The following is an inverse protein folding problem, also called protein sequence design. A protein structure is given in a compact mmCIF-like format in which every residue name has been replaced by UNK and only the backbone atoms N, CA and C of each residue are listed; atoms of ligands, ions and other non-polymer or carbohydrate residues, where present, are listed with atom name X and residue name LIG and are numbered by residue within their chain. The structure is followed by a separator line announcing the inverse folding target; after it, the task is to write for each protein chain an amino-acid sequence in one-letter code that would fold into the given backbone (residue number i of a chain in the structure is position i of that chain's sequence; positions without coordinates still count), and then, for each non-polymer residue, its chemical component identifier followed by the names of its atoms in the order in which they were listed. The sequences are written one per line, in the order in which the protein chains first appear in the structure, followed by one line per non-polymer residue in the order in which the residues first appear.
data_IF_599849876192
#
_entry.id   IF_599849876192
#
_cell.length_a   1.000
_cell.length_b   1.000
_cell.length_c   1.000
_cell.angle_alpha   90.00
_cell.angle_beta   90.00
_cell.angle_gamma   90.00
#
_symmetry.space_group_name_H-M   'P 1'
#
loop_
_entity.id
_entity.type
_entity.pdbx_description
1 polymer ?
#
# COMPACT_ATOMS: atom_id res chain seq x y z
N UNK A 1 76.58 14.78 55.52
CA UNK A 1 75.60 16.12 55.70
C UNK A 1 74.52 15.91 55.19
N UNK A 2 73.39 15.95 55.89
CA UNK A 2 71.70 16.53 55.32
C UNK A 2 72.04 17.14 54.53
N UNK A 3 71.04 17.64 52.78
CA UNK A 3 69.76 17.42 52.89
C UNK A 3 69.22 17.07 51.45
N UNK A 4 68.15 16.41 51.56
CA UNK A 4 67.44 16.12 50.56
C UNK A 4 66.16 17.59 50.26
N UNK A 5 66.11 17.62 48.43
CA UNK A 5 65.00 18.21 48.54
C UNK A 5 64.40 17.92 46.80
N UNK A 6 63.51 16.94 46.92
CA UNK A 6 62.58 16.67 45.92
C UNK A 6 61.36 17.77 45.23
N UNK A 7 61.56 18.31 43.94
CA UNK A 7 60.98 19.01 43.03
C UNK A 7 60.02 18.13 41.96
N UNK A 8 58.89 17.83 42.03
CA UNK A 8 58.05 17.17 41.30
C UNK A 8 58.23 18.34 39.94
N UNK A 9 57.46 17.36 38.52
CA UNK A 9 56.58 16.75 38.17
C UNK A 9 56.22 18.39 37.17
N UNK A 10 55.94 17.89 35.61
CA UNK A 10 55.23 16.92 34.39
C UNK A 10 55.80 18.07 33.32
N UNK A 11 56.22 17.06 32.56
CA UNK A 11 55.44 16.18 31.67
C UNK A 11 55.23 16.55 30.13
N UNK A 12 56.52 16.17 29.56
CA UNK A 12 56.28 16.49 28.06
C UNK A 12 54.83 15.75 27.34
N UNK A 13 54.17 16.80 25.95
CA UNK A 13 53.35 16.03 25.52
C UNK A 13 53.48 16.62 24.17
N UNK A 14 54.94 16.13 22.88
CA UNK A 14 54.98 16.35 21.27
C UNK A 14 53.69 15.36 21.01
N UNK A 15 52.58 16.04 20.25
CA UNK A 15 51.36 15.29 19.85
C UNK A 15 51.29 16.15 18.04
N UNK A 16 52.22 15.61 17.09
CA UNK A 16 52.15 15.89 16.10
C UNK A 16 50.64 15.44 15.08
N UNK A 17 49.48 16.17 14.71
CA UNK A 17 48.20 15.87 14.03
C UNK A 17 48.30 15.58 12.81
N UNK A 18 48.70 14.57 12.58
CA UNK A 18 48.87 14.14 10.75
C UNK A 18 47.66 13.96 10.37
N UNK A 19 46.86 15.08 9.53
CA UNK A 19 45.86 15.28 8.36
C UNK A 19 46.03 14.10 7.82
N UNK A 20 45.23 12.69 7.47
CA UNK A 20 45.20 11.97 6.58
C UNK A 20 43.98 12.19 5.68
N UNK A 21 43.73 12.77 4.63
CA UNK A 21 43.01 13.12 3.79
C UNK A 21 42.99 11.95 2.90
N UNK A 22 41.46 10.95 3.29
CA UNK A 22 41.38 9.92 3.00
C UNK A 22 39.77 10.39 1.52
N UNK A 23 40.04 10.49 0.74
CA UNK A 23 38.95 10.72 -0.53
C UNK A 23 38.45 9.33 -0.76
N UNK A 24 37.21 8.66 -0.52
CA UNK A 24 36.66 7.96 -0.87
C UNK A 24 35.75 8.25 -2.29
N UNK A 25 36.18 7.25 -2.70
CA UNK A 25 35.83 7.70 -4.58
C UNK A 25 34.98 6.28 -4.59
N UNK A 26 33.20 7.02 -4.67
CA UNK A 26 32.47 6.08 -4.54
C UNK A 26 32.45 5.98 -5.86
N UNK A 27 32.45 4.80 -6.75
CA UNK A 27 32.04 5.04 -7.77
C UNK A 27 30.75 4.18 -8.25
N UNK A 28 29.57 5.43 -8.33
CA UNK A 28 28.51 4.38 -8.76
C UNK A 28 28.17 3.81 -9.99
N UNK A 29 28.61 2.34 -9.85
CA UNK A 29 27.99 1.97 -11.18
C UNK A 29 26.38 1.80 -11.06
N UNK A 30 25.95 2.59 -12.41
CA UNK A 30 24.98 2.76 -12.90
C UNK A 30 24.40 1.29 -13.90
N UNK A 31 23.83 0.36 -12.84
CA UNK A 31 23.50 -0.71 -13.30
C UNK A 31 22.18 -0.62 -14.39
N UNK A 32 22.43 -1.00 -15.71
CA UNK A 32 21.71 -0.75 -16.72
C UNK A 32 20.30 -2.06 -15.98
N UNK A 33 19.67 -1.36 -15.61
CA UNK A 33 18.28 -2.85 -14.91
C UNK A 33 17.83 -3.00 -16.94
N UNK A 34 17.95 -4.34 -17.27
CA UNK A 34 16.85 -4.50 -18.40
C UNK A 34 15.72 -4.09 -18.01
N UNK A 35 14.38 -3.04 -19.25
CA UNK A 35 13.69 -2.93 -18.14
C UNK A 35 12.61 -4.48 -18.81
N UNK A 36 11.91 -4.32 -17.40
CA UNK A 36 11.02 -5.95 -17.15
C UNK A 36 10.52 -5.60 -18.60
N UNK A 37 10.25 -7.10 -19.26
CA UNK A 37 9.36 -7.43 -20.41
C UNK A 37 8.12 -7.06 -19.86
N UNK A 38 7.16 -6.21 -20.49
CA UNK A 38 5.85 -5.84 -20.24
C UNK A 38 4.83 -6.79 -21.45
N UNK A 39 3.68 -7.01 -21.21
CA UNK A 39 2.71 -7.73 -22.15
C UNK A 39 1.35 -7.21 -21.67
N UNK A 40 0.85 -7.42 -22.93
CA UNK A 40 -0.56 -7.33 -22.59
C UNK A 40 -1.57 -8.00 -22.06
N UNK A 41 -2.79 -7.38 -21.27
CA UNK A 41 -3.69 -8.20 -21.06
C UNK A 41 -5.29 -7.83 -21.33
N UNK A 42 -5.87 -8.59 -22.17
CA UNK A 42 -6.89 -8.81 -22.45
C UNK A 42 -7.99 -9.54 -21.16
N UNK A 43 -9.36 -9.07 -20.95
CA UNK A 43 -10.03 -9.47 -19.97
C UNK A 43 -11.84 -9.68 -20.98
N UNK A 44 -12.07 -10.22 -21.43
CA UNK A 44 -13.64 -10.87 -21.89
C UNK A 44 -14.21 -11.09 -20.48
N UNK A 45 -15.16 -10.05 -20.50
CA UNK A 45 -16.30 -10.25 -19.05
C UNK A 45 -17.43 -11.06 -20.27
N UNK A 46 -18.21 -11.89 -19.47
CA UNK A 46 -19.52 -12.37 -20.51
C UNK A 46 -20.93 -12.90 -19.47
N UNK A 47 -22.02 -12.91 -19.75
CA UNK A 47 -23.40 -13.31 -18.76
C UNK A 47 -23.67 -12.12 -17.81
N UNK A 48 -22.99 -10.98 -17.91
CA UNK A 48 -23.59 -9.89 -17.21
C UNK A 48 -24.99 -9.43 -17.43
N UNK A 49 -25.69 -9.69 -18.20
CA UNK A 49 -27.45 -9.66 -18.24
C UNK A 49 -27.96 -10.81 -18.29
N UNK A 50 -29.19 -10.34 -17.56
CA UNK A 50 -30.09 -9.63 -17.07
C UNK A 50 -29.90 -9.20 -15.93
N UNK A 51 -28.78 -9.30 -14.89
CA UNK A 51 -28.58 -9.11 -13.46
C UNK A 51 -28.40 -8.14 -12.88
N UNK A 52 -27.29 -7.16 -13.95
CA UNK A 52 -26.22 -6.35 -14.02
C UNK A 52 -26.85 -5.14 -14.84
N UNK A 53 -28.02 -5.31 -15.74
CA UNK A 53 -27.96 -3.81 -16.41
C UNK A 53 -28.16 -2.45 -15.92
N UNK A 54 -27.45 -1.78 -16.03
CA UNK A 54 -27.23 -0.22 -15.67
C UNK A 54 -26.19 0.01 -14.24
N UNK A 55 -25.86 -1.39 -14.02
CA UNK A 55 -25.26 -1.11 -12.48
C UNK A 55 -23.80 -0.99 -12.83
N UNK A 56 -23.27 0.02 -12.44
CA UNK A 56 -21.77 0.35 -12.23
C UNK A 56 -20.95 -0.98 -12.44
N UNK A 57 -19.82 -1.31 -13.21
CA UNK A 57 -19.20 -2.23 -12.72
C UNK A 57 -17.54 -1.35 -12.90
N UNK A 58 -16.62 -2.17 -12.09
CA UNK A 58 -15.07 -1.88 -12.05
C UNK A 58 -14.67 -2.81 -12.14
N UNK A 59 -13.46 -2.91 -12.81
CA UNK A 59 -12.06 -4.33 -12.85
C UNK A 59 -10.79 -3.61 -12.73
N UNK A 60 -10.14 -3.97 -11.60
CA UNK A 60 -8.63 -3.53 -10.74
C UNK A 60 -7.82 -4.70 -11.62
N UNK A 61 -6.39 -4.45 -11.67
CA UNK A 61 -5.12 -5.62 -11.49
C UNK A 61 -3.99 -5.00 -10.52
N UNK A 62 -4.05 -5.95 -9.69
CA UNK A 62 -3.12 -5.84 -8.36
C UNK A 62 -1.94 -6.73 -8.63
N UNK A 63 -0.61 -6.09 -8.37
CA UNK A 63 0.57 -6.80 -8.20
C UNK A 63 0.34 -7.50 -7.01
N UNK A 64 0.25 -8.61 -6.61
CA UNK A 64 -0.42 -9.63 -5.52
C UNK A 64 1.36 -9.61 -4.32
N UNK A 65 2.42 -9.79 -5.26
CA UNK A 65 3.25 -8.96 -3.78
C UNK A 65 3.62 -7.90 -3.74
N UNK A 66 3.11 -6.40 -3.86
CA UNK A 66 3.10 -5.19 -3.50
C UNK A 66 2.10 -4.76 -2.97
N UNK A 67 0.75 -5.33 -3.33
CA UNK A 67 -0.70 -4.57 -2.70
C UNK A 67 -0.80 -3.79 -4.03
N UNK A 68 0.24 -3.12 -4.61
CA UNK A 68 -0.28 -1.90 -5.96
C UNK A 68 -1.14 -2.61 -6.98
N UNK A 69 -2.39 -1.21 -6.79
CA UNK A 69 -3.46 -1.74 -7.90
C UNK A 69 -2.11 -0.82 -9.29
N UNK A 70 -2.17 -1.82 -10.64
CA UNK A 70 -1.56 -0.94 -11.19
C UNK A 70 -2.47 -0.58 -12.50
N UNK A 71 -3.82 -1.16 -12.96
CA UNK A 71 -4.48 -0.91 -13.79
C UNK A 71 -6.16 -1.00 -13.49
N UNK A 72 -7.25 0.12 -13.73
CA UNK A 72 -8.50 -0.03 -13.30
C UNK A 72 -9.47 0.32 -14.77
N UNK A 73 -10.52 -0.32 -15.03
CA UNK A 73 -11.37 -0.15 -15.72
C UNK A 73 -12.90 0.11 -15.31
N UNK A 74 -13.43 0.95 -15.47
CA UNK A 74 -14.92 1.64 -15.31
C UNK A 74 -15.98 1.21 -16.04
N UNK A 75 -17.36 0.37 -16.26
CA UNK A 75 -18.59 1.41 -16.49
C UNK A 75 -19.39 2.11 -16.11
N UNK A 76 -19.94 2.48 -15.42
CA UNK A 76 -20.85 3.54 -15.27
C UNK A 76 -22.25 2.96 -15.15
N UNK A 77 -22.25 2.24 -15.98
CA UNK A 77 -23.37 1.13 -16.70
C UNK A 77 -23.15 -0.22 -16.74
N UNK A 78 -23.48 -1.47 -16.95
CA UNK A 78 -23.42 -1.93 -18.23
C UNK A 78 -24.86 -2.22 -18.84
N UNK A 79 -24.50 -2.58 -19.82
CA UNK A 79 -25.19 -2.10 -21.21
C UNK A 79 -25.20 -3.65 -21.81
N UNK A 80 -24.56 -3.76 -22.00
CA UNK A 80 -24.55 -5.55 -23.03
C UNK A 80 -23.70 -6.86 -22.07
N UNK A 81 -24.35 -7.75 -22.37
CA UNK A 81 -23.59 -9.15 -21.26
C UNK A 81 -22.34 -9.53 -21.33
N UNK A 82 -21.96 -9.12 -22.53
CA UNK A 82 -20.99 -9.33 -22.91
C UNK A 82 -19.90 -8.12 -23.67
N UNK A 83 -18.55 -7.99 -22.83
CA UNK A 83 -17.91 -6.78 -23.06
C UNK A 83 -16.38 -7.19 -22.68
N UNK A 84 -15.23 -6.44 -22.96
CA UNK A 84 -14.16 -6.80 -23.04
C UNK A 84 -13.45 -5.22 -22.74
N UNK A 85 -12.15 -5.29 -22.11
CA UNK A 85 -11.45 -4.40 -21.82
C UNK A 85 -9.74 -4.94 -22.44
N UNK A 86 -8.85 -3.87 -22.87
CA UNK A 86 -7.72 -4.75 -22.67
C UNK A 86 -6.54 -3.66 -22.13
N UNK A 87 -5.44 -3.61 -21.90
CA UNK A 87 -4.85 -2.89 -20.87
C UNK A 87 -3.49 -3.44 -21.61
N UNK A 88 -2.40 -2.57 -22.16
CA UNK A 88 -1.53 -2.41 -23.06
C UNK A 88 -0.13 -2.50 -21.84
N UNK A 89 0.68 -3.47 -22.25
CA UNK A 89 2.11 -3.21 -21.64
C UNK A 89 1.72 -3.15 -20.23
N UNK A 90 0.90 -3.69 -19.50
CA UNK A 90 0.44 -3.63 -18.05
C UNK A 90 1.19 -4.62 -17.01
N UNK A 91 1.81 -5.77 -17.54
CA UNK A 91 2.11 -6.96 -17.26
C UNK A 91 3.27 -7.29 -16.99
N UNK A 92 3.97 -7.93 -16.03
CA UNK A 92 5.65 -7.43 -16.42
C UNK A 92 5.84 -9.29 -16.35
N UNK A 93 6.90 -9.50 -17.02
CA UNK A 93 7.11 -10.94 -16.36
C UNK A 93 7.43 -11.26 -15.55
N UNK A 94 7.24 -12.58 -15.14
CA UNK A 94 7.95 -13.56 -13.67
C UNK A 94 6.50 -12.63 -12.55
N UNK A 95 5.42 -12.09 -12.83
CA UNK A 95 5.10 -11.19 -11.88
C UNK A 95 3.30 -11.84 -11.48
N UNK A 96 3.02 -11.95 -10.31
CA UNK A 96 1.63 -12.51 -10.01
C UNK A 96 0.34 -11.61 -10.08
N UNK A 97 -0.38 -11.50 -11.09
CA UNK A 97 -1.97 -10.66 -10.35
C UNK A 97 -2.52 -11.19 -9.97
N UNK A 98 -3.65 -10.46 -9.36
CA UNK A 98 -5.32 -10.34 -9.05
C UNK A 98 -6.07 -9.53 -10.24
N UNK A 99 -7.09 -10.03 -11.05
CA UNK A 99 -7.57 -9.48 -11.76
C UNK A 99 -9.23 -9.47 -10.82
N UNK A 100 -9.08 -7.98 -10.57
CA UNK A 100 -10.43 -8.31 -9.02
C UNK A 100 -11.35 -7.47 -10.07
N UNK A 101 -12.81 -8.14 -9.70
CA UNK A 101 -13.90 -6.72 -10.60
C UNK A 101 -15.19 -7.32 -9.56
N UNK A 102 -15.78 -6.19 -9.52
CA UNK A 102 -17.04 -6.41 -8.62
C UNK A 102 -18.36 -5.18 -9.87
N UNK A 103 -19.46 -5.58 -9.80
CA UNK A 103 -20.56 -5.10 -10.24
C UNK A 103 -21.79 -4.74 -8.74
N UNK A 104 -21.52 -3.18 -9.08
CA UNK A 104 -22.62 -2.70 -7.53
C UNK A 104 -23.61 -3.16 -7.90
N UNK A 105 -24.18 -4.17 -7.04
CA UNK A 105 -25.36 -4.88 -6.79
C UNK A 105 -26.50 -4.08 -6.24
N UNK A 106 -26.41 -3.32 -5.10
CA UNK A 106 -26.85 -2.66 -4.09
C UNK A 106 -27.17 -1.21 -4.90
N UNK A 107 -26.62 -0.81 -5.91
CA UNK A 107 -26.91 0.60 -6.57
C UNK A 107 -26.49 1.63 -5.64
N UNK A 108 -25.38 1.80 -4.65
CA UNK A 108 -24.76 2.62 -3.71
C UNK A 108 -23.69 3.71 -4.78
N UNK A 109 -23.01 3.01 -5.16
CA UNK A 109 -21.86 3.52 -6.19
C UNK A 109 -20.33 3.23 -5.69
N UNK A 110 -20.44 2.66 -4.29
CA UNK A 110 -19.15 2.20 -3.74
C UNK A 110 -19.24 0.55 -3.48
N UNK A 111 -18.14 0.25 -3.27
CA UNK A 111 -18.08 -0.97 -3.45
C UNK A 111 -18.21 -1.67 -1.73
N UNK A 112 -19.41 -2.57 -1.74
CA UNK A 112 -19.52 -3.51 -0.57
C UNK A 112 -18.84 -5.02 -0.59
N UNK A 113 -18.25 -5.66 0.45
CA UNK A 113 -18.71 -6.50 0.35
C UNK A 113 -19.66 -8.11 -0.15
N UNK A 114 -19.48 -8.84 -0.82
CA UNK A 114 -20.60 -9.83 -1.12
C UNK A 114 -21.21 -10.33 0.43
N UNK A 115 -22.41 -10.13 0.13
CA UNK A 115 -23.39 -9.97 -1.13
C UNK A 115 -24.37 -8.82 -1.40
N UNK A 116 -23.66 -7.95 -1.12
CA UNK A 116 -24.25 -6.57 -0.92
C UNK A 116 -23.76 -6.35 -2.67
N UNK A 117 -22.79 -6.87 -2.98
CA UNK A 117 -22.24 -6.38 -4.48
C UNK A 117 -21.74 -7.76 -4.70
N UNK A 118 -21.48 -8.41 -6.42
CA UNK A 118 -21.13 -9.49 -6.53
C UNK A 118 -19.92 -9.25 -7.22
N UNK A 119 -18.61 -9.99 -6.91
CA UNK A 119 -17.58 -9.58 -6.92
C UNK A 119 -16.44 -10.60 -7.07
N UNK A 120 -15.84 -10.86 -7.95
CA UNK A 120 -14.52 -12.33 -8.84
C UNK A 120 -13.13 -11.65 -8.58
N UNK A 121 -13.03 -12.76 -8.63
CA UNK A 121 -11.43 -12.57 -8.66
C UNK A 121 -10.54 -13.14 -9.56
N UNK A 122 -9.83 -13.52 -10.17
CA UNK A 122 -8.76 -14.29 -11.16
C UNK A 122 -7.66 -13.79 -10.67
N UNK A 123 -6.86 -15.05 -10.41
CA UNK A 123 -5.25 -14.63 -10.25
C UNK A 123 -4.56 -15.47 -11.76
N UNK A 124 -3.98 -14.68 -12.10
CA UNK A 124 -2.79 -14.62 -13.12
C UNK A 124 -1.57 -14.47 -12.59
N UNK A 125 -0.47 -16.02 -12.22
CA UNK A 125 0.02 -16.39 -11.84
C UNK A 125 1.14 -16.22 -12.65
N UNK A 126 2.63 -15.78 -12.57
CA UNK A 126 3.99 -15.64 -13.04
C UNK A 126 3.66 -15.53 -14.78
N UNK A 127 3.26 -14.27 -15.03
CA UNK A 127 3.28 -13.61 -16.56
C UNK A 127 3.99 -13.71 -17.15
N UNK A 128 3.80 -14.64 -18.35
CA UNK A 128 5.39 -14.13 -19.37
C UNK A 128 5.10 -14.18 -20.90
N UNK A 129 3.74 -13.76 -21.35
CA UNK A 129 3.26 -13.42 -22.63
C UNK A 129 2.14 -12.90 -22.55
N UNK A 130 1.77 -12.26 -23.44
CA UNK A 130 0.46 -11.20 -23.73
C UNK A 130 -0.90 -12.85 -23.24
N UNK A 131 -1.51 -12.36 -22.45
CA UNK A 131 -2.74 -12.49 -21.88
C UNK A 131 -3.80 -12.56 -22.12
N UNK A 132 -4.95 -13.20 -22.44
CA UNK A 132 -6.36 -13.48 -22.43
C UNK A 132 -7.23 -14.30 -21.30
N UNK A 133 -8.29 -14.00 -20.99
CA UNK A 133 -8.62 -14.25 -19.73
C UNK A 133 -10.38 -14.22 -19.96
N UNK A 134 -11.03 -15.17 -19.49
CA UNK A 134 -12.83 -14.64 -19.76
C UNK A 134 -13.00 -14.79 -18.19
N UNK A 135 -14.31 -13.48 -17.75
CA UNK A 135 -14.41 -13.19 -16.51
C UNK A 135 -15.94 -13.66 -16.70
N UNK A 136 -16.56 -14.72 -16.43
CA UNK A 136 -18.06 -15.58 -16.65
C UNK A 136 -18.68 -14.73 -14.81
N UNK A 137 -20.01 -14.34 -15.15
CA UNK A 137 -20.77 -14.12 -14.20
C UNK A 137 -21.25 -15.43 -13.57
N UNK A 138 -20.85 -15.33 -12.42
CA UNK A 138 -21.40 -16.05 -11.81
C UNK A 138 -21.66 -16.46 -9.83
N UNK A 139 -22.29 -16.98 -9.35
CA UNK A 139 -21.92 -16.83 -7.61
C UNK A 139 -21.27 -17.27 -7.01
N UNK A 140 -19.92 -17.78 -7.46
CA UNK A 140 -18.80 -17.90 -6.53
C UNK A 140 -18.47 -16.20 -6.27
N UNK A 141 -18.61 -15.29 -5.38
CA UNK A 141 -18.75 -14.47 -5.17
C UNK A 141 -17.89 -14.75 -4.06
N UNK A 142 -16.72 -13.66 -4.00
CA UNK A 142 -15.33 -13.67 -2.87
C UNK A 142 -15.19 -11.88 -3.00
N UNK A 143 -14.68 -11.71 -1.60
CA UNK A 143 -14.65 -10.73 -1.00
C UNK A 143 -12.88 -9.98 -1.61
N UNK A 144 -13.37 -9.11 -2.52
CA UNK A 144 -11.67 -8.56 -3.08
C UNK A 144 -10.93 -7.81 -2.20
N UNK A 145 -11.85 -7.32 -1.24
CA UNK A 145 -10.88 -6.05 -0.49
C UNK A 145 -10.77 -5.05 -1.02
N UNK A 146 -11.57 -4.33 -1.83
CA UNK A 146 -11.71 -3.40 -2.56
C UNK A 146 -12.05 -1.91 -1.72
N UNK A 147 -11.07 -0.54 -1.44
CA UNK A 147 -9.87 -0.37 -2.61
C UNK A 147 -8.73 -1.01 -1.83
N UNK A 148 -8.52 -2.07 -1.30
CA UNK A 148 -7.05 -2.41 -0.84
C UNK A 148 -6.64 -3.62 -0.53
N UNK A 149 -6.34 -4.39 -1.52
CA UNK A 149 -6.39 -5.46 -2.06
C UNK A 149 -5.16 -6.64 -1.02
N UNK A 150 -5.32 -7.46 -0.24
CA UNK A 150 -4.31 -8.45 0.35
C UNK A 150 -3.80 -7.81 1.53
N UNK A 151 -5.13 -6.63 2.60
CA UNK A 151 -5.13 -6.38 3.97
C UNK A 151 -6.16 -7.63 4.42
N UNK A 152 -5.43 -8.62 5.12
CA UNK A 152 -6.95 -9.31 5.62
C UNK A 152 -7.92 -8.38 6.78
N UNK A 153 -9.33 -8.49 6.71
CA UNK A 153 -9.97 -7.62 7.20
C UNK A 153 -9.64 -7.00 8.88
N UNK A 154 -8.90 -6.02 8.48
CA UNK A 154 -8.19 -5.60 10.10
C UNK A 154 -8.93 -6.40 11.00
N UNK A 155 -8.58 -6.70 12.07
CA UNK A 155 -9.27 -7.34 13.43
C UNK A 155 -9.59 -5.48 14.24
N UNK A 156 -10.75 -5.25 14.59
CA UNK A 156 -11.42 -4.09 14.96
C UNK A 156 -10.97 -3.68 16.23
N UNK A 157 -9.68 -3.86 16.27
CA UNK A 157 -8.85 -3.73 18.08
C UNK A 157 -7.62 -3.60 17.75
N UNK A 158 -7.21 -3.61 16.76
CA UNK A 158 -5.50 -2.91 16.81
C UNK A 158 -5.56 -1.24 16.36
N UNK A 159 -5.09 -0.51 16.93
CA UNK A 159 -4.79 1.06 16.98
C UNK A 159 -3.65 0.67 15.82
N UNK A 160 -3.94 0.70 14.46
CA UNK A 160 -3.37 0.82 13.70
C UNK A 160 -3.24 2.54 12.90
N UNK A 161 -2.29 2.54 12.09
CA UNK A 161 -2.21 3.94 11.21
C UNK A 161 -3.31 4.04 9.70
N UNK A 162 -3.83 2.83 9.88
CA UNK A 162 -5.17 3.12 8.76
C UNK A 162 -6.37 3.74 9.27
N UNK A 163 -6.06 4.71 9.68
CA UNK A 163 -7.85 5.67 10.25
C UNK A 163 -8.87 5.69 9.61
N UNK A 164 -8.90 5.68 8.38
CA UNK A 164 -10.09 5.76 7.46
C UNK A 164 -10.28 4.18 6.71
N UNK A 165 -9.48 2.97 6.99
CA UNK A 165 -9.94 1.70 6.62
C UNK A 165 -9.18 1.88 5.40
N UNK A 166 -8.66 2.86 4.48
CA UNK A 166 -8.34 3.07 3.08
C UNK A 166 -7.05 2.23 2.94
N UNK A 167 -6.72 1.03 3.35
CA UNK A 167 -5.43 0.34 3.79
C UNK A 167 -4.27 0.83 3.47
N UNK A 168 -3.97 2.09 3.72
CA UNK A 168 -2.66 3.27 3.82
C UNK A 168 -2.85 4.07 5.27
N UNK A 169 -1.76 3.88 5.21
CA UNK A 169 -1.09 5.15 6.21
C UNK A 169 -0.31 6.06 5.35
N UNK A 170 -1.48 6.95 4.85
CA UNK A 170 -1.26 8.13 4.33
C UNK A 170 -1.69 9.27 4.96
N UNK A 171 -1.70 10.76 4.29
CA UNK A 171 -2.70 11.79 4.32
C UNK A 171 -3.80 11.95 4.75
N UNK A 172 -4.21 10.90 4.03
CA UNK A 172 -5.74 10.77 4.42
C UNK A 172 -5.86 10.05 5.64
N UNK A 173 -5.58 8.95 6.87
CA UNK A 173 -5.27 9.05 8.03
C UNK A 173 -5.07 10.04 9.14
N UNK A 174 -4.31 11.04 8.65
CA UNK A 174 -3.75 12.78 8.91
C UNK A 174 -5.49 13.14 8.87
N UNK A 175 -6.33 13.18 8.05
CA UNK A 175 -7.37 14.12 7.77
C UNK A 175 -8.55 13.36 8.66
N UNK A 176 -8.28 11.93 8.62
CA UNK A 176 -9.28 11.21 9.62
C UNK A 176 -9.01 11.31 11.47
N UNK A 177 -7.72 11.78 11.36
CA UNK A 177 -7.41 11.23 13.13
C UNK A 177 -8.01 12.62 13.24
N UNK A 178 -7.89 14.02 12.64
CA UNK A 178 -8.05 15.27 12.72
C UNK A 178 -10.18 15.71 13.23
N UNK A 179 -10.64 14.61 12.22
CA UNK A 179 -12.22 14.65 11.98
C UNK A 179 -12.48 14.24 13.65
N UNK A 180 -11.97 13.04 13.95
CA UNK A 180 -12.34 12.13 14.93
C UNK A 180 -12.24 13.13 16.32
N UNK A 181 -10.77 13.63 16.62
CA UNK A 181 -10.23 14.68 17.65
C UNK A 181 -11.04 15.58 17.80
N UNK A 182 -11.55 16.14 16.59
CA UNK A 182 -12.36 17.10 16.67
C UNK A 182 -13.70 17.24 17.06
N UNK A 183 -14.28 16.39 16.71
CA UNK A 183 -15.88 15.71 17.26
C UNK A 183 -16.16 15.19 18.12
N UNK A 184 -14.57 14.96 19.73
CA UNK A 184 -14.43 14.27 20.67
C UNK A 184 -14.61 12.68 20.98
N UNK A 185 -14.24 12.29 20.47
CA UNK A 185 -14.34 10.62 20.06
C UNK A 185 -13.17 10.44 20.93
N UNK A 186 -13.69 9.44 22.07
CA UNK A 186 -13.09 8.84 22.95
C UNK A 186 -12.71 7.45 22.56
N UNK A 187 -11.68 7.74 21.76
CA UNK A 187 -11.01 6.51 21.13
C UNK A 187 -9.18 6.63 21.77
N UNK A 188 -8.74 5.61 22.43
CA UNK A 188 -7.51 4.86 22.52
C UNK A 188 -6.63 5.00 21.56
N UNK A 189 -7.16 4.38 20.26
CA UNK A 189 -6.10 4.31 19.00
C UNK A 189 -5.51 5.67 18.60
N UNK A 190 -6.36 7.23 18.91
CA UNK A 190 -5.96 8.24 18.56
C UNK A 190 -4.78 9.05 19.60
N UNK A 191 -4.19 8.41 20.94
CA UNK A 191 -3.54 8.66 21.91
C UNK A 191 -2.32 7.55 21.04
N UNK A 192 -1.60 8.39 19.87
CA UNK A 192 -0.53 7.67 19.40
C UNK A 192 1.03 7.95 20.23
N UNK A 193 0.94 8.69 21.29
CA UNK A 193 2.10 8.65 22.11
C UNK A 193 2.14 8.09 23.65
N UNK A 194 0.89 7.98 23.51
CA UNK A 194 -0.07 6.93 25.25
C UNK A 194 0.66 8.01 26.49
N UNK A 195 0.11 9.08 26.17
CA UNK A 195 0.27 9.91 27.54
C UNK A 195 -1.27 10.35 27.48
N UNK A 196 -2.58 9.56 27.72
CA UNK A 196 -3.72 9.51 27.88
C UNK A 196 -4.16 11.06 27.30
N UNK A 197 -3.77 11.87 26.96
CA UNK A 197 -4.12 12.88 25.68
C UNK A 197 -4.08 13.28 24.17
N UNK A 198 -5.07 13.57 23.72
CA UNK A 198 -5.40 13.83 22.61
C UNK A 198 -4.73 15.30 22.16
N UNK A 199 -3.49 15.48 20.96
CA UNK A 199 -3.02 16.54 20.89
C UNK A 199 -2.15 16.55 19.74
N UNK A 200 -1.08 17.71 19.23
CA UNK A 200 -0.34 17.80 18.41
C UNK A 200 0.51 16.48 18.86
N UNK A 201 0.41 16.10 19.54
CA UNK A 201 1.93 15.16 19.77
C UNK A 201 1.73 13.95 19.32
N UNK A 202 0.04 13.55 19.58
CA UNK A 202 -0.39 12.43 18.56
C UNK A 202 -0.20 12.62 17.35
N UNK A 203 -0.30 13.39 16.56
CA UNK A 203 -0.77 14.02 14.71
C UNK A 203 0.76 13.87 14.70
N UNK A 204 2.01 14.45 15.43
CA UNK A 204 3.05 14.32 14.83
C UNK A 204 3.82 12.94 15.00
N UNK A 205 3.42 12.28 15.85
CA UNK A 205 4.05 10.74 16.30
C UNK A 205 2.73 9.78 15.02
N UNK A 206 2.13 10.02 14.83
CA UNK A 206 1.40 9.73 13.23
C UNK A 206 1.87 9.89 12.17
N UNK A 207 2.27 10.82 12.10
CA UNK A 207 3.25 11.56 10.50
C UNK A 207 4.52 11.35 10.64
N UNK A 208 4.95 11.01 11.72
CA UNK A 208 6.61 10.31 11.71
C UNK A 208 6.68 8.73 11.51
N UNK A 209 5.33 8.35 11.64
CA UNK A 209 5.27 6.41 11.72
C UNK A 209 4.95 6.30 10.51
N UNK A 210 3.89 7.09 9.51
CA UNK A 210 3.61 7.45 8.42
C UNK A 210 4.88 7.28 7.42
N UNK A 211 5.62 8.46 7.72
CA UNK A 211 6.96 9.14 6.99
C UNK A 211 8.06 7.64 7.20
N UNK A 212 8.26 6.99 8.43
CA UNK A 212 8.99 5.91 8.32
C UNK A 212 8.64 4.34 7.64
N UNK A 213 7.31 4.57 7.23
CA UNK A 213 6.53 3.29 7.26
C UNK A 213 6.58 2.44 8.07
N UNK A 214 6.78 2.46 9.17
CA UNK A 214 6.64 2.13 10.71
C UNK A 214 5.15 1.64 10.69
N UNK A 215 4.53 2.03 10.36
CA UNK A 215 2.75 1.43 10.12
C UNK A 215 2.76 0.39 9.51
N UNK A 216 3.81 -1.13 9.96
CA UNK A 216 3.89 -2.29 8.84
C UNK A 216 2.81 -2.86 10.09
N UNK A 217 1.71 -3.19 9.56
CA UNK A 217 0.68 -4.21 9.92
C UNK A 217 1.82 -5.55 10.23
N UNK A 218 1.42 -5.60 11.10
CA UNK A 218 1.73 -7.32 11.75
C UNK A 218 1.07 -8.66 11.65
#
# INVERSE_FOLDING_TARGET
MIVSGTFSGEGSLRGKIQRMTTAAVISVALAWLPASAQYDLTVNMTSFTPTHENQLFKLRLVNTSTGQQVAEYELAGIVDGDFSTTFSNILASGVTYNIDAFADFNDNKLYDPPPADHAWRIILAGVTSDTTVTLVHNANWVDIQYPNPGQQPEPADTCDCDLNGDGGADIGDVVEWVARVRDGADDPCLDYNGDDRLGIADLIRLLLDIRAGGCLEE
#
